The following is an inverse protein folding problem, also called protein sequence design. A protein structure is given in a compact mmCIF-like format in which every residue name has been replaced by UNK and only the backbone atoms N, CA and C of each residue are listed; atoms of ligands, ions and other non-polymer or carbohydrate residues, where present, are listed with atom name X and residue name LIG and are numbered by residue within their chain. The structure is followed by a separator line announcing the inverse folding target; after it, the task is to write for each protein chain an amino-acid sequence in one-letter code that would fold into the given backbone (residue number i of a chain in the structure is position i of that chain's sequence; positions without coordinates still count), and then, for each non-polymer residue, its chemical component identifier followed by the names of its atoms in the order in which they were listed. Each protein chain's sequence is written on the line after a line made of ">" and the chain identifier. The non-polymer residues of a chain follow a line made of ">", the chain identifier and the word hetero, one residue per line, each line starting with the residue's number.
data_IF_562226301836
#
_entry.id   IF_562226301836
#
_cell.length_a   1.000
_cell.length_b   1.000
_cell.length_c   1.000
_cell.angle_alpha   90.00
_cell.angle_beta   90.00
_cell.angle_gamma   90.00
#
_symmetry.space_group_name_H-M   'P 1'
#
loop_
_entity.id
_entity.type
_entity.pdbx_description
1 polymer ?
#
# COMPACT_ATOMS: atom_id res chain seq x y z
N UNK A 1 43.07 8.22 16.40
CA UNK A 1 42.51 7.97 15.54
C UNK A 1 41.74 6.66 15.30
N UNK A 2 40.87 6.40 15.76
CA UNK A 2 40.01 4.83 15.74
C UNK A 2 38.75 5.13 15.61
N UNK A 3 38.23 6.26 16.16
CA UNK A 3 36.46 6.67 16.38
C UNK A 3 35.97 7.09 14.56
N UNK A 4 36.51 6.98 13.80
CA UNK A 4 36.05 7.13 11.98
C UNK A 4 35.49 6.30 11.46
N UNK A 5 35.99 4.56 11.74
CA UNK A 5 35.07 3.87 11.17
C UNK A 5 33.92 3.01 11.75
N UNK A 6 33.36 3.52 12.58
CA UNK A 6 32.20 2.69 13.04
C UNK A 6 31.05 3.63 12.13
N UNK A 7 30.91 4.78 11.86
CA UNK A 7 29.89 5.43 11.11
C UNK A 7 29.32 4.89 9.82
N UNK A 8 30.13 4.33 9.28
CA UNK A 8 30.11 4.18 7.93
C UNK A 8 29.49 2.87 7.48
N UNK A 9 29.22 1.07 8.48
CA UNK A 9 28.68 0.14 8.30
C UNK A 9 26.66 0.36 9.03
N UNK A 10 26.41 1.35 9.42
CA UNK A 10 24.99 1.34 9.68
C UNK A 10 24.16 1.57 8.98
N UNK A 11 24.59 2.41 7.71
CA UNK A 11 23.65 3.15 6.64
C UNK A 11 23.26 1.59 5.33
N UNK A 12 24.26 0.66 5.07
CA UNK A 12 23.98 -0.33 4.67
C UNK A 12 22.70 -1.38 5.34
N UNK A 13 22.40 -1.47 6.52
CA UNK A 13 21.21 -2.43 7.23
C UNK A 13 20.41 -2.18 6.86
N UNK A 14 19.69 -0.86 6.82
CA UNK A 14 18.45 -0.14 6.71
C UNK A 14 18.03 -0.44 5.33
N UNK A 15 18.94 -0.53 4.05
CA UNK A 15 18.77 -0.02 2.72
C UNK A 15 18.30 -1.78 2.79
N UNK A 16 19.04 -2.82 2.99
CA UNK A 16 18.87 -3.84 2.76
C UNK A 16 17.72 -4.91 3.06
N UNK A 17 17.35 -3.99 4.37
CA UNK A 17 15.99 -4.68 4.78
C UNK A 17 14.47 -4.13 3.91
N UNK A 18 14.73 -3.24 3.60
CA UNK A 18 13.59 -2.76 2.50
C UNK A 18 13.34 -2.97 1.27
N UNK A 19 14.61 -3.76 0.74
CA UNK A 19 14.53 -4.32 -0.47
C UNK A 19 13.76 -5.74 -0.13
N UNK A 20 14.38 -6.53 0.94
CA UNK A 20 13.57 -8.08 1.60
C UNK A 20 12.05 -7.77 1.66
N UNK A 21 11.75 -6.35 2.26
CA UNK A 21 10.46 -6.34 2.17
C UNK A 21 9.77 -6.54 0.92
N UNK A 22 10.25 -5.17 0.15
CA UNK A 22 9.68 -5.16 -1.64
C UNK A 22 9.85 -6.31 -2.22
N UNK A 23 11.12 -6.97 -1.77
CA UNK A 23 11.03 -8.11 -2.83
C UNK A 23 10.04 -9.51 -2.20
N UNK A 24 9.34 -9.13 -0.95
CA UNK A 24 8.97 -10.37 -0.65
C UNK A 24 7.81 -10.12 -0.62
N UNK A 25 6.96 -8.47 -1.00
CA UNK A 25 5.75 -8.45 -1.35
C UNK A 25 5.78 -8.47 -3.09
N UNK A 26 6.76 -8.43 -3.84
CA UNK A 26 6.70 -8.58 -4.83
C UNK A 26 6.28 -9.95 -5.61
N UNK A 27 7.11 -11.42 -4.89
CA UNK A 27 6.89 -12.28 -5.00
C UNK A 27 5.77 -12.89 -4.37
N UNK A 28 5.35 -12.30 -3.53
CA UNK A 28 3.95 -12.39 -2.86
C UNK A 28 2.70 -13.06 -4.10
N UNK A 29 2.23 -14.23 -3.76
CA UNK A 29 0.73 -14.69 -5.35
C UNK A 29 -0.63 -13.96 -4.46
N UNK A 30 -0.86 -14.01 -3.52
CA UNK A 30 -1.41 -13.36 -2.89
C UNK A 30 -1.03 -12.22 -1.87
N UNK A 31 -1.20 -11.21 -1.95
CA UNK A 31 -1.02 -9.67 -1.10
C UNK A 31 -1.83 -10.10 -0.26
N UNK A 32 -1.03 -9.28 1.43
CA UNK A 32 -1.81 -9.63 2.30
C UNK A 32 -2.11 -8.14 2.95
N UNK A 33 -3.32 -7.57 3.81
CA UNK A 33 -3.75 -6.81 4.35
C UNK A 33 -2.40 -6.08 5.02
N UNK A 34 -1.61 -6.84 5.66
CA UNK A 34 -0.57 -6.07 6.14
C UNK A 34 0.44 -5.63 5.71
N UNK A 35 0.85 -5.89 4.17
CA UNK A 35 1.80 -5.40 3.12
C UNK A 35 1.57 -4.42 2.34
N UNK A 36 0.42 -4.10 2.17
CA UNK A 36 -0.43 -3.15 1.69
C UNK A 36 -0.47 -2.17 2.83
N UNK A 37 -0.62 -2.19 3.94
CA UNK A 37 -0.52 -1.05 5.07
C UNK A 37 0.63 -0.66 5.22
N UNK A 38 2.14 -1.85 4.91
CA UNK A 38 3.37 -1.16 4.92
C UNK A 38 3.52 -0.49 3.80
N UNK A 39 3.09 -0.85 2.86
CA UNK A 39 3.54 0.03 1.29
C UNK A 39 3.28 1.36 1.22
N UNK A 40 1.86 1.70 1.95
CA UNK A 40 1.21 2.70 1.89
C UNK A 40 2.14 3.54 2.87
N UNK A 41 2.42 3.17 4.46
CA UNK A 41 2.81 3.82 5.11
C UNK A 41 4.44 4.17 5.01
N UNK A 42 5.15 3.29 4.59
CA UNK A 42 6.94 3.42 3.95
C UNK A 42 7.16 4.18 3.19
N UNK A 43 6.08 4.27 2.23
CA UNK A 43 6.14 5.73 0.59
C UNK A 43 6.13 6.72 0.96
N UNK A 44 5.44 6.62 2.09
CA UNK A 44 5.05 8.34 2.69
C UNK A 44 6.30 8.68 3.95
N UNK A 45 7.18 7.87 4.31
CA UNK A 45 7.37 8.14 5.82
C UNK A 45 7.42 8.44 6.99
N UNK A 46 6.14 7.39 7.08
CA UNK A 46 5.04 7.49 8.26
C UNK A 46 5.51 6.17 9.49
N UNK A 47 6.43 5.04 8.77
CA UNK A 47 6.72 4.27 9.33
C UNK A 47 8.10 3.69 9.08
N UNK A 48 8.75 3.55 9.97
CA UNK A 48 10.36 2.72 9.37
C UNK A 48 10.35 1.78 8.72
N UNK A 49 11.57 1.76 7.76
CA UNK A 49 11.64 -0.02 6.75
C UNK A 49 11.77 -1.01 7.51
N UNK A 50 11.73 -0.98 9.04
CA UNK A 50 12.09 -2.49 9.59
C UNK A 50 10.43 -2.41 10.38
N UNK A 51 9.69 -1.88 9.87
CA UNK A 51 8.17 -1.86 11.08
C UNK A 51 7.98 -3.15 10.43
N UNK A 52 7.40 -4.01 11.60
CA UNK A 52 6.50 -5.36 10.59
C UNK A 52 5.21 -4.97 10.29
N UNK A 53 4.72 -5.92 9.59
CA UNK A 53 3.14 -5.50 8.96
C UNK A 53 2.16 -5.27 9.81
N UNK A 54 2.16 -6.27 11.30
CA UNK A 54 1.05 -5.78 12.26
C UNK A 54 1.58 -4.52 12.73
N UNK A 55 2.51 -3.80 12.89
CA UNK A 55 2.45 -2.21 13.39
C UNK A 55 1.93 -1.89 12.60
N UNK A 56 2.62 -1.95 11.03
CA UNK A 56 2.33 -0.88 9.70
C UNK A 56 0.09 -0.93 9.92
N UNK A 57 -0.40 -2.43 10.31
CA UNK A 57 -1.47 -2.18 10.55
C UNK A 57 -2.20 -1.39 11.38
N UNK A 58 -1.49 -1.62 12.75
CA UNK A 58 -2.02 -0.75 13.97
C UNK A 58 -1.91 0.71 13.49
N UNK A 59 -0.53 1.63 13.19
CA UNK A 59 -0.72 2.87 12.50
C UNK A 59 -1.87 3.15 11.30
N UNK A 60 -1.91 2.06 10.34
CA UNK A 60 -2.57 2.49 9.11
C UNK A 60 -4.59 2.70 9.90
N UNK A 61 -4.71 1.78 11.04
CA UNK A 61 -6.03 1.69 12.00
C UNK A 61 -6.11 3.27 12.60
N UNK A 62 -5.18 3.45 13.37
CA UNK A 62 -5.27 4.66 13.63
C UNK A 62 -5.48 6.41 12.94
N UNK A 63 -4.93 6.05 11.73
CA UNK A 63 -5.26 7.29 10.61
C UNK A 63 -6.50 7.13 9.59
N UNK A 64 -6.84 6.02 9.44
CA UNK A 64 -7.90 5.81 8.59
C UNK A 64 -9.27 5.45 9.63
N UNK A 65 -9.33 4.99 10.81
CA UNK A 65 -9.63 4.30 11.71
C UNK A 65 -10.29 2.53 10.99
N UNK A 66 -10.89 2.26 11.50
CA UNK A 66 -11.79 0.84 10.69
C UNK A 66 -12.84 0.54 9.58
N UNK A 67 -11.89 0.97 8.41
CA UNK A 67 -12.37 1.09 6.95
C UNK A 67 -12.68 0.14 6.57
N UNK A 68 -11.40 -1.25 7.59
CA UNK A 68 -11.62 -2.61 6.96
C UNK A 68 -11.08 -3.17 7.73
N UNK A 69 -11.50 -3.97 8.89
CA UNK A 69 -11.04 -4.32 10.20
C UNK A 69 -10.44 -5.85 9.39
N UNK A 70 -9.18 -5.90 9.32
CA UNK A 70 -8.48 -7.07 8.69
C UNK A 70 -7.12 -7.21 10.23
N UNK A 71 -6.73 -8.74 9.71
CA UNK A 71 -5.62 -9.17 10.69
C UNK A 71 -4.49 -9.27 9.30
N UNK A 72 -3.27 -8.76 9.37
CA UNK A 72 -1.99 -8.34 8.99
C UNK A 72 -1.36 -9.58 7.93
N UNK A 73 -2.08 -11.20 8.56
CA UNK A 73 -2.18 -11.78 7.43
C UNK A 73 -3.14 -12.44 6.87
N UNK A 74 -3.87 -11.59 6.69
CA UNK A 74 -5.47 -11.44 5.89
C UNK A 74 -4.74 -11.20 4.20
N UNK A 75 -5.34 -12.42 3.33
CA UNK A 75 -5.54 -11.91 2.16
C UNK A 75 -6.21 -10.44 1.86
N UNK A 76 -5.89 -9.87 1.11
CA UNK A 76 -6.30 -8.84 0.77
C UNK A 76 -6.70 -8.63 -1.09
N UNK A 77 -7.95 -8.26 -0.86
CA UNK A 77 -8.91 -8.29 -2.53
C UNK A 77 -8.63 -6.84 -2.65
N UNK A 78 -8.47 -7.13 -4.58
CA UNK A 78 -8.73 -5.28 -5.04
C UNK A 78 -9.51 -4.45 -4.37
N UNK A 79 -10.67 -4.89 -4.37
CA UNK A 79 -11.37 -3.95 -3.61
C UNK A 79 -10.89 -3.25 -2.61
N UNK A 80 -10.49 -4.04 -1.13
CA UNK A 80 -9.92 -3.96 0.10
C UNK A 80 -9.08 -2.55 -0.37
N UNK A 81 -7.78 -2.80 -1.32
CA UNK A 81 -6.48 -1.99 -1.60
C UNK A 81 -7.27 -1.04 -2.33
N UNK A 82 -8.33 -0.73 -3.63
CA UNK A 82 -8.59 0.13 -3.99
C UNK A 82 -8.86 1.29 -3.21
N UNK A 83 -9.80 0.77 -2.01
CA UNK A 83 -10.80 1.74 -0.64
C UNK A 83 -9.38 2.50 0.03
N UNK A 84 -8.39 1.89 0.48
CA UNK A 84 -7.38 1.74 1.16
C UNK A 84 -6.59 2.70 0.30
N UNK A 85 -6.59 2.82 -0.58
CA UNK A 85 -5.42 3.90 -1.38
C UNK A 85 -6.27 5.24 -1.56
N UNK A 86 -7.40 4.66 -2.48
CA UNK A 86 -8.02 5.95 -2.50
C UNK A 86 -8.53 6.71 -1.15
N UNK A 87 -8.85 6.04 -0.11
CA UNK A 87 -9.05 7.32 1.24
C UNK A 87 -7.68 7.68 1.64
N UNK A 88 -6.81 7.01 1.77
CA UNK A 88 -5.21 7.07 2.45
C UNK A 88 -4.12 8.79 1.20
N UNK A 89 -4.65 8.38 -0.25
CA UNK A 89 -3.99 8.95 -0.60
C UNK A 89 -5.44 10.33 -1.50
N UNK A 90 -6.09 10.39 -1.27
CA UNK A 90 -7.75 11.67 -0.82
C UNK A 90 -7.62 11.36 -2.47
N UNK A 91 -7.55 10.52 -3.20
CA UNK A 91 -8.08 10.86 -4.80
C UNK A 91 -9.36 11.07 -4.84
N UNK A 92 -9.34 11.34 -5.88
CA UNK A 92 -11.09 11.81 -6.37
C UNK A 92 -12.34 10.66 -6.50
N UNK A 93 -13.28 10.65 -5.92
CA UNK A 93 -14.10 9.83 -5.69
C UNK A 93 -15.14 10.76 -6.51
N UNK A 94 -15.81 9.34 -7.09
CA UNK A 94 -17.16 9.56 -7.73
C UNK A 94 -18.75 9.45 -6.89
N UNK A 95 -19.88 10.58 -7.62
CA UNK A 95 -20.63 10.53 -6.87
C UNK A 95 -21.61 9.88 -5.48
N UNK A 96 -21.42 8.43 -5.59
CA UNK A 96 -21.64 7.32 -5.27
C UNK A 96 -20.73 7.08 -4.05
N UNK A 97 -19.25 7.26 -4.52
CA UNK A 97 -18.35 7.07 -3.47
C UNK A 97 -18.12 7.60 -2.45
N UNK A 98 -18.40 9.55 -2.55
CA UNK A 98 -18.58 10.09 -1.82
C UNK A 98 -19.70 10.04 -0.63
N UNK A 99 -20.73 9.41 -1.35
CA UNK A 99 -22.04 8.99 -0.26
C UNK A 99 -21.18 7.89 0.83
N UNK A 100 -20.58 6.66 0.08
CA UNK A 100 -20.49 5.41 0.63
C UNK A 100 -18.87 4.64 0.46
N UNK A 101 -18.46 4.62 1.07
CA UNK A 101 -16.82 4.06 1.25
C UNK A 101 -17.36 2.74 0.98
N UNK A 102 -17.28 2.16 -0.21
CA UNK A 102 -17.00 1.15 -0.37
C UNK A 102 -16.28 -0.02 -1.13
N UNK A 103 -15.63 -0.99 -1.12
CA UNK A 103 -14.84 -1.44 -2.24
C UNK A 103 -15.47 -1.53 -3.52
N UNK A 104 -16.48 -1.76 -3.98
CA UNK A 104 -16.75 -2.08 -5.73
C UNK A 104 -16.56 -0.43 -5.96
N UNK A 105 -16.88 0.22 -5.43
CA UNK A 105 -16.61 2.06 -5.69
C UNK A 105 -15.61 2.94 -6.14
N UNK A 106 -14.48 2.02 -4.88
CA UNK A 106 -13.57 2.68 -5.49
C UNK A 106 -12.74 1.90 -6.32
N UNK A 107 -12.90 0.78 -6.60
CA UNK A 107 -12.52 0.10 -7.72
C UNK A 107 -12.80 0.84 -8.87
N UNK A 108 -14.36 1.06 -9.33
CA UNK A 108 -14.90 2.02 -10.22
C UNK A 108 -14.44 3.19 -10.27
N UNK A 109 -14.01 3.96 -9.19
CA UNK A 109 -13.59 5.15 -9.01
C UNK A 109 -11.94 5.11 -10.12
N UNK A 110 -11.07 4.27 -9.23
CA UNK A 110 -9.47 4.61 -9.58
C UNK A 110 -9.68 3.53 -11.21
N UNK A 111 -10.25 2.67 -11.45
CA UNK A 111 -10.49 2.44 -13.06
C UNK A 111 -10.52 3.29 -13.85
N UNK A 112 -11.31 4.57 -13.64
CA UNK A 112 -11.69 6.14 -14.17
C UNK A 112 -10.45 6.61 -14.11
N UNK A 113 -9.90 7.04 -13.18
CA UNK A 113 -8.46 7.70 -12.93
C UNK A 113 -7.12 6.18 -14.06
N UNK A 114 -7.34 5.32 -14.21
CA UNK A 114 -6.77 4.69 -14.82
C UNK A 114 -5.61 4.45 -14.00
N UNK A 115 -5.66 4.12 -12.62
CA UNK A 115 -5.20 3.34 -11.81
C UNK A 115 -5.44 2.33 -11.60
N UNK A 116 -6.57 1.46 -11.17
CA UNK A 116 -6.31 0.10 -11.67
C UNK A 116 -6.81 0.30 -13.48
N UNK A 117 -6.31 -0.88 -13.88
CA UNK A 117 -6.25 -1.61 -15.18
C UNK A 117 -6.32 -3.08 -15.27
N UNK A 118 -6.83 -4.05 -16.38
CA UNK A 118 -7.29 -5.05 -16.37
C UNK A 118 -8.39 -5.40 -15.68
N UNK A 119 -8.23 -7.10 -15.34
CA UNK A 119 -9.60 -7.65 -14.68
C UNK A 119 -9.50 -7.17 -13.59
N UNK A 120 -10.89 -6.37 -13.24
CA UNK A 120 -10.91 -5.47 -11.78
C UNK A 120 -12.18 -6.01 -11.06
N UNK A 121 -12.86 -7.09 -10.68
CA UNK A 121 -14.04 -7.89 -10.14
C UNK A 121 -13.21 -7.21 -8.29
N UNK A 122 -14.12 -6.60 -7.92
CA UNK A 122 -13.83 -6.43 -6.06
C UNK A 122 -13.17 -7.17 -5.22
N UNK A 123 -13.75 -8.34 -5.36
CA UNK A 123 -13.67 -9.35 -5.04
C UNK A 123 -12.61 -10.55 -5.42
N UNK A 124 -11.91 -10.24 -6.31
CA UNK A 124 -10.59 -10.81 -6.71
C UNK A 124 -9.04 -10.76 -5.66
N UNK A 125 -8.26 -12.15 -5.20
CA UNK A 125 -7.67 -11.52 -4.72
C UNK A 125 -6.13 -10.85 -5.70
N UNK A 126 -5.52 -9.90 -4.49
CA UNK A 126 -4.54 -9.34 -5.17
C UNK A 126 -3.33 -9.59 -5.17
N UNK A 127 -2.68 -10.19 -6.07
CA UNK A 127 -0.89 -10.65 -6.11
C UNK A 127 -0.06 -9.06 -6.04
N UNK A 128 1.15 -9.59 -5.01
CA UNK A 128 1.29 -8.31 -4.48
C UNK A 128 2.43 -7.64 -5.80
N UNK A 129 3.05 -7.80 -6.87
CA UNK A 129 3.00 -7.32 -8.17
C UNK A 129 1.98 -6.39 -8.82
N UNK A 130 0.70 -7.19 -8.17
CA UNK A 130 -0.42 -5.97 -9.33
C UNK A 130 -0.60 -5.20 -7.92
N UNK A 131 -0.31 -5.25 -6.81
CA UNK A 131 -0.50 -4.09 -5.22
C UNK A 131 0.63 -3.32 -5.94
N UNK A 132 1.64 -3.43 -6.25
CA UNK A 132 2.88 -2.72 -6.37
C UNK A 132 2.60 -1.65 -7.30
N UNK A 133 2.29 -2.41 -8.84
CA UNK A 133 1.91 -1.76 -10.01
C UNK A 133 0.57 -0.68 -9.74
N UNK A 134 -0.05 -1.12 -8.87
CA UNK A 134 -1.53 0.21 -8.63
C UNK A 134 -0.98 1.46 -7.74
N UNK A 135 -0.11 0.74 -6.99
CA UNK A 135 1.06 1.97 -6.34
C UNK A 135 1.34 3.19 -6.83
N UNK A 136 2.26 2.49 -7.90
CA UNK A 136 3.54 3.34 -9.23
C UNK A 136 2.23 4.10 -9.73
N UNK A 137 0.72 3.87 -10.08
CA UNK A 137 0.36 4.69 -10.95
C UNK A 137 -0.83 5.70 -10.15
N UNK A 138 -0.98 5.33 -8.82
CA UNK A 138 -1.35 6.38 -8.13
C UNK A 138 0.04 7.71 -7.93
N UNK A 139 0.92 6.91 -7.60
CA UNK A 139 2.03 8.00 -7.91
C UNK A 139 2.25 8.90 -9.19
N UNK A 140 1.84 8.29 -10.01
CA UNK A 140 2.57 8.72 -11.52
C UNK A 140 0.90 9.75 -11.72
N UNK A 141 -0.32 9.26 -11.48
CA UNK A 141 -1.43 10.47 -11.06
C UNK A 141 -0.96 11.40 -10.23
N UNK A 142 -0.98 11.39 -9.11
CA UNK A 142 -0.44 12.66 -8.04
C UNK A 142 0.62 13.35 -8.77
N UNK A 143 1.66 13.08 -9.27
CA UNK A 143 2.48 13.58 -10.46
C UNK A 143 2.19 14.30 -11.84
N UNK A 144 0.80 14.33 -11.56
CA UNK A 144 0.36 14.65 -13.37
C UNK A 144 0.75 14.29 -14.65
N UNK A 145 1.10 12.69 -14.51
CA UNK A 145 1.89 12.15 -15.53
C UNK A 145 1.25 11.15 -15.77
N UNK A 146 0.08 10.92 -15.84
CA UNK A 146 -1.01 9.38 -15.94
C UNK A 146 -2.32 9.75 -17.24
#
# INVERSE_FOLDING_TARGET
>A
MVLGCLLLLSAGVAAAQSNEALDEILAAPEATYGQAAYLLLVGDGRIEEDSSYAQAVSVLEQQLGALVQRAAGDALTLGEFALLVQVYHELPRGLLGSLVSAPRYAVRDLRYLRVVQGRSYPNMRLSGERMLRITGRVLAWQEGVL
#
